data_IF_925785815270
#
_entry.id   IF_925785815270
#
_cell.length_a   1.000
_cell.length_b   1.000
_cell.length_c   1.000
_cell.angle_alpha   90.00
_cell.angle_beta   90.00
_cell.angle_gamma   90.00
#
_symmetry.space_group_name_H-M   'P 1'
#
loop_
_entity.id
_entity.type
_entity.pdbx_description
1 polymer ?
#
# COMPACT_ATOMS: atom_id res chain seq x y z
N UNK A 1 58.98 23.87 36.84
CA UNK A 1 57.48 23.59 36.19
C UNK A 1 56.90 24.94 35.41
N UNK A 2 57.42 24.79 33.73
CA UNK A 2 56.47 25.89 32.94
C UNK A 2 54.46 26.42 33.54
N UNK A 3 54.53 27.62 33.57
CA UNK A 3 53.16 27.66 34.21
C UNK A 3 51.91 27.94 32.97
N UNK A 4 51.13 27.03 32.70
CA UNK A 4 50.42 26.92 31.60
C UNK A 4 48.97 28.10 31.28
N UNK A 5 48.69 28.37 30.30
CA UNK A 5 48.00 29.78 30.44
C UNK A 5 45.99 29.23 30.54
N UNK A 6 45.55 29.17 32.27
CA UNK A 6 44.43 28.79 32.12
C UNK A 6 43.20 30.04 31.52
N UNK A 7 42.52 29.11 31.01
CA UNK A 7 41.26 30.00 30.69
C UNK A 7 39.78 29.78 31.34
N UNK A 8 38.90 30.95 31.83
CA UNK A 8 37.78 30.67 32.23
C UNK A 8 37.04 30.62 31.03
N UNK A 9 36.35 29.59 30.54
CA UNK A 9 35.21 29.84 29.41
C UNK A 9 33.49 29.63 31.03
N UNK A 10 33.05 31.14 30.26
CA UNK A 10 31.61 30.74 30.08
C UNK A 10 30.58 30.67 29.23
N UNK A 11 30.37 29.62 28.96
CA UNK A 11 28.82 29.29 28.05
C UNK A 11 27.68 30.35 28.40
N UNK A 12 27.34 31.24 27.88
CA UNK A 12 26.01 31.69 27.63
C UNK A 12 25.07 30.90 26.99
N UNK A 13 23.95 30.53 27.70
CA UNK A 13 22.80 29.79 26.56
C UNK A 13 21.63 30.27 26.67
N UNK A 14 20.90 31.15 25.57
CA UNK A 14 19.92 31.84 26.28
C UNK A 14 18.76 30.61 25.06
N UNK A 15 17.44 30.43 25.41
CA UNK A 15 16.48 29.53 24.97
C UNK A 15 15.77 30.88 24.17
N UNK A 16 15.60 30.42 22.85
CA UNK A 16 14.83 31.04 22.22
C UNK A 16 13.54 30.75 22.00
N UNK A 17 12.55 31.73 22.89
CA UNK A 17 11.15 31.61 23.00
C UNK A 17 10.18 32.40 21.87
N UNK A 18 9.56 31.89 21.26
CA UNK A 18 8.59 33.03 20.40
C UNK A 18 8.23 34.50 21.13
N UNK A 19 8.25 35.48 20.57
CA UNK A 19 7.31 36.65 21.72
C UNK A 19 5.85 36.76 21.37
N UNK A 20 5.04 37.57 21.81
CA UNK A 20 3.82 37.53 21.80
C UNK A 20 3.23 37.72 20.56
N UNK A 21 4.28 38.76 19.61
CA UNK A 21 4.08 39.04 18.13
C UNK A 21 4.15 37.93 17.54
N UNK A 22 4.76 37.36 17.37
CA UNK A 22 5.29 36.13 16.69
C UNK A 22 4.01 34.86 16.70
N UNK A 23 3.73 34.77 18.14
CA UNK A 23 3.03 33.87 18.54
C UNK A 23 1.28 34.69 18.16
N UNK A 24 0.89 35.57 18.24
CA UNK A 24 -0.29 36.24 17.65
C UNK A 24 0.05 36.08 15.85
N UNK A 25 0.81 36.35 15.03
CA UNK A 25 0.90 36.32 13.83
C UNK A 25 0.41 35.16 13.73
N UNK A 26 0.85 33.92 14.46
CA UNK A 26 1.05 32.88 13.45
C UNK A 26 -0.10 32.58 13.96
N UNK A 27 -1.66 32.47 15.28
CA UNK A 27 -2.49 32.16 15.45
C UNK A 27 -3.31 33.10 14.65
N UNK A 28 -3.07 34.01 14.04
CA UNK A 28 -4.37 34.91 13.08
C UNK A 28 -4.32 34.04 11.83
N UNK A 29 -3.18 33.67 10.93
CA UNK A 29 -3.20 33.09 10.43
C UNK A 29 -3.70 31.91 10.24
N UNK A 30 -4.01 31.16 11.14
CA UNK A 30 -4.01 29.75 11.38
C UNK A 30 -5.92 29.62 11.59
N UNK A 31 -6.21 30.92 12.62
CA UNK A 31 -7.94 31.59 12.10
C UNK A 31 -8.12 31.40 10.64
N UNK A 32 -7.00 32.44 9.77
CA UNK A 32 -7.76 33.02 8.62
C UNK A 32 -7.65 31.85 8.09
N UNK A 33 -6.97 31.16 7.81
CA UNK A 33 -7.52 29.52 7.28
C UNK A 33 -8.21 29.21 7.26
N UNK A 34 -8.49 28.69 8.67
CA UNK A 34 -9.70 27.69 8.98
C UNK A 34 -11.23 28.65 8.81
N UNK A 35 -11.46 29.68 8.91
CA UNK A 35 -12.04 30.82 8.05
C UNK A 35 -12.39 30.59 6.64
N UNK A 36 -11.43 31.11 6.00
CA UNK A 36 -11.36 30.40 4.53
C UNK A 36 -11.70 28.77 3.91
N UNK A 37 -11.16 27.88 4.20
CA UNK A 37 -11.77 26.83 4.82
C UNK A 37 -13.39 26.64 4.57
N UNK A 38 -13.97 27.07 5.95
CA UNK A 38 -15.17 27.03 6.26
C UNK A 38 -15.98 28.17 5.41
N UNK A 39 -14.89 28.76 4.87
CA UNK A 39 -16.13 29.48 3.49
C UNK A 39 -16.10 28.73 1.91
N UNK A 40 -15.81 27.75 2.57
CA UNK A 40 -15.63 26.38 1.09
C UNK A 40 -14.63 26.69 0.24
N UNK A 41 -13.55 27.33 0.35
CA UNK A 41 -11.91 27.44 -0.71
C UNK A 41 -11.69 26.69 -0.44
N UNK A 42 -10.87 25.87 -1.36
CA UNK A 42 -10.33 24.79 -1.56
C UNK A 42 -8.55 24.58 -1.03
N UNK A 43 -8.30 23.57 -0.19
CA UNK A 43 -7.33 23.47 0.60
C UNK A 43 -5.66 23.51 0.08
N UNK A 44 -5.89 22.71 -1.40
CA UNK A 44 -4.99 22.64 -2.13
C UNK A 44 -4.45 24.34 -2.91
N UNK A 45 -5.35 25.11 -3.37
CA UNK A 45 -5.14 26.25 -3.79
C UNK A 45 -4.35 27.27 -2.81
N UNK A 46 -5.52 27.50 -1.53
CA UNK A 46 -4.78 28.40 0.13
C UNK A 46 -3.59 27.78 -0.23
N UNK A 47 -3.08 26.19 0.31
CA UNK A 47 -1.93 26.14 0.47
C UNK A 47 -0.52 26.40 -0.34
N UNK A 48 -0.80 26.70 -1.84
CA UNK A 48 -0.06 26.84 -2.93
C UNK A 48 -0.13 28.50 -2.39
N UNK A 49 -1.16 29.32 -2.35
CA UNK A 49 -1.03 30.99 -2.68
C UNK A 49 0.00 31.36 -0.93
N UNK A 50 -0.27 30.80 0.43
CA UNK A 50 0.46 30.99 1.41
C UNK A 50 1.84 29.96 1.82
N UNK A 51 2.22 28.87 0.75
CA UNK A 51 3.56 28.22 0.62
C UNK A 51 3.55 26.80 1.80
N UNK A 52 1.93 26.86 2.11
CA UNK A 52 2.22 25.41 2.71
C UNK A 52 2.06 24.08 1.89
N UNK A 53 2.72 23.27 2.56
CA UNK A 53 2.39 21.22 2.19
C UNK A 53 1.13 21.37 2.80
N UNK A 54 0.31 20.39 1.83
CA UNK A 54 -0.77 19.65 2.66
C UNK A 54 -0.33 18.81 2.70
N UNK A 55 -0.72 17.97 3.96
CA UNK A 55 -0.68 16.36 4.06
C UNK A 55 -2.15 15.86 4.33
N UNK A 56 -2.10 14.37 4.03
CA UNK A 56 -2.95 13.83 3.95
C UNK A 56 -2.82 12.53 5.21
N UNK A 57 -4.23 12.77 5.94
CA UNK A 57 -3.80 11.80 6.88
C UNK A 57 -4.85 10.77 6.60
N UNK A 58 -4.23 9.91 5.08
CA UNK A 58 -4.95 8.65 5.00
C UNK A 58 -4.96 7.52 5.64
N UNK A 59 -5.93 6.60 5.48
CA UNK A 59 -6.27 5.60 6.57
C UNK A 59 -6.68 6.17 7.91
N UNK A 60 -6.77 7.16 8.48
CA UNK A 60 -7.18 7.51 9.81
C UNK A 60 -8.21 6.83 10.52
N UNK A 61 -8.56 5.83 11.28
CA UNK A 61 -9.19 4.69 12.35
C UNK A 61 -9.90 5.78 13.66
N UNK A 62 -10.95 5.30 14.22
CA UNK A 62 -11.54 6.07 15.21
C UNK A 62 -10.79 5.73 16.54
N UNK A 63 -10.16 4.93 16.61
CA UNK A 63 -9.42 4.45 17.95
C UNK A 63 -7.70 4.40 17.90
N UNK A 64 -7.62 5.17 16.53
CA UNK A 64 -5.83 5.65 16.76
C UNK A 64 -5.42 7.36 17.52
N UNK A 65 -4.43 7.00 18.17
CA UNK A 65 -3.95 7.86 18.89
C UNK A 65 -3.28 9.08 18.28
N UNK A 66 -2.93 8.54 16.72
CA UNK A 66 -1.84 9.23 16.14
C UNK A 66 -2.16 9.81 15.01
N UNK A 67 -2.00 11.00 14.58
CA UNK A 67 -2.05 11.37 12.83
C UNK A 67 -1.24 11.01 11.94
N UNK A 68 -1.74 10.64 10.95
CA UNK A 68 -0.41 10.00 10.36
C UNK A 68 0.55 11.80 9.74
N UNK A 69 1.87 11.66 10.01
CA UNK A 69 2.57 13.12 9.80
C UNK A 69 2.37 14.14 10.79
N UNK A 70 1.74 14.03 11.69
CA UNK A 70 1.85 14.77 13.13
C UNK A 70 2.03 14.40 14.10
N UNK A 71 1.51 13.04 14.20
CA UNK A 71 2.06 12.36 15.57
C UNK A 71 0.67 12.20 16.67
N UNK A 72 1.34 12.28 18.04
CA UNK A 72 0.35 12.00 18.66
C UNK A 72 -1.22 13.27 19.10
N UNK A 73 -2.04 13.45 18.46
CA UNK A 73 -3.16 14.03 18.14
C UNK A 73 -4.59 13.62 18.30
N UNK A 74 -4.85 12.58 19.58
CA UNK A 74 -5.96 12.23 19.62
C UNK A 74 -7.15 13.19 19.23
N UNK A 75 -7.14 14.44 19.62
CA UNK A 75 -8.69 15.38 19.66
C UNK A 75 -8.48 15.71 18.26
N UNK A 76 -7.53 15.57 17.18
CA UNK A 76 -7.80 15.71 15.76
C UNK A 76 -8.76 14.38 15.34
N UNK A 77 -8.44 12.86 16.11
CA UNK A 77 -9.78 11.77 15.31
C UNK A 77 -10.93 11.76 16.14
N UNK A 78 -10.45 12.71 17.41
CA UNK A 78 -12.48 12.10 17.95
C UNK A 78 -12.67 13.37 17.56
N UNK A 79 -12.80 14.57 16.69
CA UNK A 79 -13.23 15.67 15.97
C UNK A 79 -13.78 15.14 14.92
N UNK A 80 -12.92 14.52 13.83
CA UNK A 80 -12.90 13.86 12.68
C UNK A 80 -13.95 12.84 12.86
N UNK A 81 -14.35 11.86 13.68
CA UNK A 81 -15.04 11.02 13.66
C UNK A 81 -16.55 11.41 14.43
N UNK A 82 -15.89 12.75 14.96
CA UNK A 82 -18.04 13.06 15.52
C UNK A 82 -19.00 12.70 14.24
N UNK A 83 -19.89 12.46 15.17
CA UNK A 83 -21.22 11.71 14.42
C UNK A 83 -21.80 13.34 13.24
N UNK A 84 -21.18 14.79 13.85
CA UNK A 84 -22.16 15.85 13.32
C UNK A 84 -21.07 16.14 12.70
N UNK A 85 -19.85 15.65 11.90
CA UNK A 85 -19.02 16.42 10.99
C UNK A 85 -19.66 15.97 9.29
N UNK A 86 -19.38 16.89 8.70
CA UNK A 86 -19.70 16.97 7.92
C UNK A 86 -18.39 16.88 6.67
N UNK A 87 -18.49 16.16 5.17
CA UNK A 87 -17.04 16.68 4.38
C UNK A 87 -17.07 17.92 4.42
N UNK A 88 -15.74 18.42 3.96
CA UNK A 88 -15.53 19.73 4.25
C UNK A 88 -15.20 20.74 5.19
N UNK A 89 -16.19 19.92 6.57
CA UNK A 89 -15.65 20.74 7.92
C UNK A 89 -14.72 20.87 8.22
N UNK A 90 -14.26 21.79 8.95
CA UNK A 90 -12.62 22.61 8.92
C UNK A 90 -12.57 23.30 10.44
N UNK A 91 -11.53 22.66 10.99
CA UNK A 91 -10.86 22.91 12.66
C UNK A 91 -9.25 23.16 12.75
N UNK A 92 -9.64 24.67 13.88
CA UNK A 92 -8.17 24.79 14.00
C UNK A 92 -7.64 23.85 15.77
N UNK A 93 -6.72 23.10 15.49
CA UNK A 93 -5.53 22.92 16.84
C UNK A 93 -4.56 23.36 16.87
N UNK A 94 -4.46 23.52 18.57
CA UNK A 94 -3.35 23.43 19.00
C UNK A 94 -2.55 22.12 19.06
N UNK A 95 -1.29 22.84 18.39
CA UNK A 95 -0.70 21.26 18.42
C UNK A 95 0.71 21.23 18.97
N UNK A 96 1.02 19.99 19.35
CA UNK A 96 2.85 20.70 19.75
C UNK A 96 3.61 19.32 19.16
N UNK A 97 4.07 20.20 17.85
CA UNK A 97 5.05 19.39 17.26
C UNK A 97 6.30 19.65 17.43
N UNK A 98 7.43 18.42 17.44
CA UNK A 98 8.79 18.40 18.48
C UNK A 98 8.87 19.50 19.12
N UNK A 99 8.42 19.62 20.24
CA UNK A 99 8.61 20.53 21.47
C UNK A 99 8.65 21.86 21.19
N UNK A 100 7.85 22.21 19.98
CA UNK A 100 6.96 23.30 20.57
C UNK A 100 5.59 23.82 19.62
N UNK A 101 4.69 24.75 20.41
CA UNK A 101 3.53 24.75 20.32
C UNK A 101 3.24 25.56 18.87
N UNK A 102 2.42 25.02 18.04
CA UNK A 102 2.45 24.98 16.63
C UNK A 102 0.80 24.77 16.79
N UNK A 103 -0.03 25.44 15.50
CA UNK A 103 -1.33 25.14 15.12
C UNK A 103 -1.42 24.24 13.76
N UNK A 104 -2.47 23.62 14.09
CA UNK A 104 -2.96 22.67 12.34
C UNK A 104 -4.53 23.14 12.45
N UNK A 105 -4.53 23.13 10.98
CA UNK A 105 -5.66 23.08 10.65
C UNK A 105 -5.88 22.21 9.73
N UNK A 106 -7.14 21.33 9.97
CA UNK A 106 -7.38 20.20 9.54
C UNK A 106 -8.90 20.50 8.62
N UNK A 107 -9.05 19.99 7.94
CA UNK A 107 -10.26 19.60 6.96
C UNK A 107 -11.04 17.95 6.66
N UNK A 108 -12.00 17.84 6.55
CA UNK A 108 -12.37 16.57 6.80
C UNK A 108 -12.53 16.33 5.17
N UNK A 109 -11.83 15.46 4.20
CA UNK A 109 -11.77 15.28 3.10
C UNK A 109 -12.46 14.45 2.52
N UNK A 110 -12.84 13.50 3.31
CA UNK A 110 -13.64 12.10 2.88
C UNK A 110 -14.21 11.85 4.32
N UNK A 111 -15.40 10.66 3.62
CA UNK A 111 -15.83 9.67 4.94
C UNK A 111 -16.05 8.54 4.04
N UNK A 112 -15.71 7.25 4.70
CA UNK A 112 -15.37 6.05 4.63
C UNK A 112 -16.60 5.50 5.81
N UNK A 113 -17.36 4.29 4.61
CA UNK A 113 -18.62 3.37 5.56
C UNK A 113 -17.53 2.31 6.39
N UNK A 114 -18.11 2.07 7.74
CA UNK A 114 -17.65 0.59 7.89
C UNK A 114 -17.43 -0.06 7.25
N UNK A 115 -16.18 -1.04 6.87
CA UNK A 115 -16.17 -1.96 6.25
C UNK A 115 -15.88 -1.68 4.60
N UNK A 116 -16.00 -0.44 4.23
CA UNK A 116 -15.64 0.46 2.73
C UNK A 116 -14.14 0.04 2.63
N UNK A 117 -14.06 0.01 1.39
CA UNK A 117 -12.44 -0.23 1.07
C UNK A 117 -11.67 1.03 1.16
N UNK A 118 -11.15 1.60 2.09
CA UNK A 118 -10.78 2.57 2.63
C UNK A 118 -9.45 2.66 1.10
N UNK A 119 -9.23 3.79 0.32
CA UNK A 119 -8.18 3.99 -0.65
C UNK A 119 -6.89 3.81 0.22
N UNK A 120 -6.12 3.21 0.67
CA UNK A 120 -4.94 3.53 1.12
C UNK A 120 -3.93 3.62 0.41
N UNK A 121 -2.88 5.01 0.64
CA UNK A 121 -1.70 4.96 -0.51
C UNK A 121 -1.26 3.14 -0.92
N UNK A 122 -1.37 2.15 -0.21
CA UNK A 122 -0.89 0.79 -0.14
C UNK A 122 -1.73 0.23 -1.63
N UNK A 123 -3.24 0.08 -1.07
CA UNK A 123 -4.04 -0.10 -2.03
C UNK A 123 -3.84 0.62 -3.51
N UNK A 124 -3.93 1.65 -3.70
CA UNK A 124 -3.33 2.44 -4.93
C UNK A 124 -2.16 2.13 -5.67
N UNK A 125 -1.38 1.76 -4.86
CA UNK A 125 0.15 1.57 -5.34
C UNK A 125 -0.15 -0.03 -6.13
N UNK A 126 -0.93 -1.23 -5.27
CA UNK A 126 -1.11 -2.83 -5.90
C UNK A 126 -1.96 -2.38 -6.79
N UNK A 127 -3.20 -1.52 -7.18
CA UNK A 127 -3.39 -1.41 -8.30
C UNK A 127 -2.82 -0.87 -9.30
N UNK A 128 -2.27 0.11 -9.27
CA UNK A 128 -1.54 0.94 -10.25
C UNK A 128 -0.56 -0.12 -11.02
N UNK A 129 -0.12 -0.91 -10.08
CA UNK A 129 1.02 -1.65 -9.98
C UNK A 129 0.52 -2.88 -10.97
N UNK A 130 -0.93 -3.12 -10.66
CA UNK A 130 -1.40 -4.39 -11.57
C UNK A 130 -2.35 -3.92 -12.81
N UNK A 131 -2.38 -2.56 -13.00
CA UNK A 131 -2.70 -2.04 -14.21
C UNK A 131 -2.14 -1.66 -15.16
N UNK A 132 -0.83 -1.53 -14.43
CA UNK A 132 0.38 -1.52 -15.22
C UNK A 132 1.16 -2.34 -15.64
N UNK A 133 1.02 -3.53 -14.75
CA UNK A 133 1.38 -4.97 -16.03
C UNK A 133 0.23 -5.65 -17.06
N UNK A 134 -1.09 -5.10 -16.87
CA UNK A 134 -1.93 -5.38 -17.93
C UNK A 134 -1.87 -4.61 -19.19
N UNK A 135 -1.42 -3.58 -18.99
CA UNK A 135 -1.16 -2.68 -19.73
C UNK A 135 -0.07 -2.63 -20.89
N UNK A 136 1.06 -3.19 -20.09
CA UNK A 136 2.23 -3.64 -20.82
C UNK A 136 2.38 -5.27 -20.97
N UNK A 137 0.80 -6.08 -20.62
CA UNK A 137 0.77 -7.52 -21.11
C UNK A 137 0.24 -7.23 -22.86
N UNK A 138 -0.53 -6.22 -22.91
CA UNK A 138 -1.52 -5.91 -23.57
C UNK A 138 -0.28 -5.41 -25.14
N UNK A 139 0.80 -4.75 -25.11
CA UNK A 139 1.76 -3.81 -25.94
C UNK A 139 1.97 -4.74 -26.54
N UNK A 140 2.84 -5.78 -25.25
CA UNK A 140 3.45 -7.38 -25.53
C UNK A 140 3.19 -7.91 -26.18
N UNK A 141 1.45 -8.44 -26.12
CA UNK A 141 0.65 -9.09 -26.82
C UNK A 141 0.86 -8.73 -28.26
N UNK A 142 0.52 -7.52 -28.56
CA UNK A 142 0.52 -6.82 -30.13
C UNK A 142 2.19 -6.83 -30.71
N UNK A 143 2.93 -7.40 -30.17
CA UNK A 143 3.91 -7.44 -30.61
C UNK A 143 4.24 -8.64 -30.90
N UNK A 144 4.06 -9.60 -30.08
CA UNK A 144 3.84 -11.17 -30.53
C UNK A 144 2.60 -11.41 -31.63
N UNK A 145 3.27 -11.32 -32.80
CA UNK A 145 2.25 -11.45 -34.30
C UNK A 145 3.76 -12.83 -34.82
N UNK A 146 3.39 -13.32 -35.48
CA UNK A 146 4.05 -15.00 -36.36
C UNK A 146 2.75 -16.01 -35.39
N UNK A 147 2.93 -16.95 -36.76
CA UNK A 147 2.17 -18.34 -36.75
C UNK A 147 3.11 -19.42 -36.38
N UNK A 148 4.61 -18.92 -36.26
CA UNK A 148 5.51 -20.04 -35.34
C UNK A 148 6.28 -19.45 -34.26
N UNK A 149 7.28 -20.20 -33.29
CA UNK A 149 7.63 -19.56 -32.07
C UNK A 149 8.73 -19.21 -32.53
N UNK A 150 9.82 -19.35 -33.71
CA UNK A 150 11.25 -18.66 -34.42
C UNK A 150 10.21 -16.96 -35.12
N UNK A 151 8.70 -16.95 -35.71
CA UNK A 151 8.54 -15.21 -35.93
C UNK A 151 8.26 -14.91 -34.90
N UNK A 152 7.44 -15.45 -34.02
CA UNK A 152 7.15 -14.57 -33.06
C UNK A 152 8.59 -13.87 -31.81
N UNK A 153 9.33 -14.88 -31.92
CA UNK A 153 10.49 -14.41 -31.52
C UNK A 153 11.25 -13.35 -32.22
N UNK A 154 11.72 -13.29 -33.10
CA UNK A 154 11.84 -12.33 -34.48
C UNK A 154 11.54 -10.99 -34.16
N UNK A 155 9.92 -11.14 -34.44
CA UNK A 155 9.59 -10.18 -33.85
C UNK A 155 9.24 -9.31 -32.85
N UNK A 156 9.64 -10.24 -32.01
CA UNK A 156 10.12 -9.79 -30.37
C UNK A 156 11.16 -9.31 -29.74
N UNK A 157 11.88 -9.22 -30.89
CA UNK A 157 13.41 -9.45 -30.29
C UNK A 157 13.65 -9.84 -29.84
N UNK A 158 13.27 -11.46 -28.77
CA UNK A 158 13.81 -12.30 -28.44
C UNK A 158 14.20 -13.71 -28.69
N UNK A 159 14.57 -14.72 -28.11
CA UNK A 159 14.71 -15.95 -28.61
C UNK A 159 14.56 -16.97 -27.78
N UNK A 160 13.81 -18.11 -28.77
CA UNK A 160 12.92 -19.34 -28.18
C UNK A 160 14.13 -19.87 -27.34
N UNK A 161 13.90 -20.54 -25.85
CA UNK A 161 14.62 -20.97 -24.95
C UNK A 161 13.72 -22.67 -24.73
N UNK A 162 14.75 -23.31 -24.47
CA UNK A 162 14.09 -24.64 -24.17
C UNK A 162 14.02 -24.77 -22.45
N UNK A 163 12.82 -25.34 -22.05
CA UNK A 163 12.87 -25.35 -20.40
C UNK A 163 12.21 -27.06 -20.55
N UNK A 164 13.16 -27.38 -19.53
CA UNK A 164 12.67 -28.96 -18.95
C UNK A 164 12.50 -28.82 -17.54
N UNK A 165 12.27 -30.15 -17.04
CA UNK A 165 11.77 -30.50 -15.82
C UNK A 165 10.99 -29.83 -14.94
N UNK A 166 9.87 -28.93 -15.71
CA UNK A 166 9.27 -28.15 -15.30
C UNK A 166 8.02 -28.56 -14.51
N UNK A 167 7.27 -28.17 -12.87
CA UNK A 167 6.53 -29.43 -12.55
C UNK A 167 5.38 -28.58 -11.59
N UNK A 168 3.89 -29.04 -11.66
CA UNK A 168 3.11 -28.28 -11.05
C UNK A 168 3.72 -28.01 -9.97
N UNK A 169 4.49 -28.78 -8.45
CA UNK A 169 4.90 -28.44 -7.52
C UNK A 169 5.56 -27.26 -7.35
N UNK A 170 6.70 -27.41 -8.87
CA UNK A 170 7.13 -26.01 -8.20
C UNK A 170 7.64 -25.76 -9.84
N UNK A 171 6.63 -24.47 -10.06
CA UNK A 171 6.47 -23.74 -11.33
C UNK A 171 7.74 -23.01 -11.67
N UNK A 172 8.80 -23.26 -11.27
CA UNK A 172 9.98 -22.56 -12.39
C UNK A 172 10.11 -22.62 -13.52
N UNK A 173 10.53 -21.83 -14.17
CA UNK A 173 10.77 -21.65 -15.46
C UNK A 173 12.63 -21.59 -15.84
N UNK A 174 13.57 -22.09 -16.28
CA UNK A 174 14.47 -22.07 -16.27
C UNK A 174 15.54 -20.53 -17.38
N UNK A 175 15.65 -19.84 -16.44
CA UNK A 175 15.95 -18.39 -16.63
C UNK A 175 14.73 -17.06 -16.81
N UNK A 176 14.02 -18.45 -16.53
CA UNK A 176 12.98 -16.84 -15.89
C UNK A 176 12.27 -16.61 -14.52
N UNK A 177 11.95 -18.10 -14.03
CA UNK A 177 11.72 -17.92 -12.55
C UNK A 177 10.22 -18.47 -12.67
N UNK A 178 9.98 -17.96 -10.96
CA UNK A 178 8.71 -18.81 -10.99
C UNK A 178 7.47 -17.70 -11.63
N UNK A 179 6.74 -18.94 -12.52
CA UNK A 179 5.14 -18.45 -13.40
C UNK A 179 4.34 -19.74 -13.34
N UNK A 180 3.17 -19.96 -12.12
CA UNK A 180 2.68 -20.51 -12.03
C UNK A 180 1.56 -20.40 -12.70
N UNK A 181 1.10 -19.81 -13.86
CA UNK A 181 -0.29 -19.56 -14.15
C UNK A 181 0.15 -20.18 -15.95
N UNK A 182 1.83 -19.53 -16.04
CA UNK A 182 2.39 -20.61 -17.57
C UNK A 182 2.59 -21.97 -17.14
N UNK A 183 2.38 -22.25 -16.06
CA UNK A 183 3.29 -23.96 -15.86
C UNK A 183 2.11 -24.61 -16.09
N UNK A 184 0.91 -23.52 -15.35
CA UNK A 184 -0.26 -24.36 -15.60
C UNK A 184 -1.07 -24.55 -16.73
N UNK A 185 -0.99 -23.44 -17.63
CA UNK A 185 -1.51 -24.07 -18.92
C UNK A 185 -0.50 -25.01 -19.74
N UNK A 186 0.75 -24.95 -19.53
CA UNK A 186 1.66 -25.83 -20.21
C UNK A 186 0.75 -27.34 -19.17
N UNK A 187 0.10 -27.80 -18.74
CA UNK A 187 0.13 -29.05 -18.18
C UNK A 187 -1.28 -29.31 -19.05
N UNK A 188 -2.17 -28.48 -19.99
CA UNK A 188 -3.37 -28.95 -20.20
C UNK A 188 -3.21 -28.87 -21.90
N UNK A 189 -2.13 -27.83 -22.30
CA UNK A 189 -2.08 -27.54 -23.58
C UNK A 189 -1.81 -29.06 -24.47
N UNK A 190 -2.12 -28.90 -26.07
CA UNK A 190 -1.97 -30.11 -26.29
C UNK A 190 -0.33 -30.11 -26.94
N UNK A 191 0.04 -31.81 -26.98
CA UNK A 191 1.49 -32.02 -27.32
C UNK A 191 1.73 -31.28 -28.83
N UNK A 192 2.87 -30.32 -29.11
CA UNK A 192 3.12 -30.01 -29.94
C UNK A 192 3.01 -28.95 -31.00
N UNK A 193 1.45 -28.49 -30.22
CA UNK A 193 0.80 -27.41 -30.38
C UNK A 193 1.20 -26.29 -30.02
N UNK A 194 1.37 -25.10 -30.28
CA UNK A 194 1.89 -23.70 -30.19
C UNK A 194 0.41 -23.20 -29.46
N UNK A 195 1.01 -22.28 -27.89
CA UNK A 195 -0.36 -21.95 -27.50
C UNK A 195 -0.71 -20.87 -27.88
N UNK A 196 -1.79 -20.28 -27.26
CA UNK A 196 -1.84 -18.82 -27.33
C UNK A 196 -1.44 -17.63 -26.26
N UNK A 197 -1.26 -16.82 -26.54
CA UNK A 197 -0.06 -15.84 -25.41
C UNK A 197 -0.71 -15.75 -24.23
N UNK A 198 -0.10 -16.30 -23.09
CA UNK A 198 -0.54 -16.33 -22.15
C UNK A 198 0.17 -15.08 -21.49
N UNK A 199 -0.44 -14.41 -20.30
CA UNK A 199 0.17 -13.34 -19.51
C UNK A 199 0.61 -13.90 -18.45
N UNK A 200 1.87 -14.02 -18.01
CA UNK A 200 2.46 -14.46 -16.44
C UNK A 200 2.79 -13.56 -15.43
N UNK A 201 3.06 -14.07 -14.85
CA UNK A 201 3.62 -13.13 -13.65
C UNK A 201 4.83 -11.98 -13.83
N UNK A 202 5.82 -12.57 -14.65
CA UNK A 202 7.46 -11.79 -15.53
C UNK A 202 6.82 -11.19 -16.79
N UNK A 203 5.97 -11.79 -17.48
CA UNK A 203 5.92 -11.38 -18.92
C UNK A 203 4.77 -12.24 -19.84
N UNK A 204 4.49 -11.88 -20.88
CA UNK A 204 3.77 -12.63 -21.72
C UNK A 204 4.51 -13.87 -22.22
N UNK A 205 4.04 -14.80 -22.83
CA UNK A 205 4.72 -16.06 -22.62
C UNK A 205 3.79 -17.01 -23.75
N UNK A 206 4.25 -17.62 -25.24
CA UNK A 206 3.76 -18.30 -25.89
C UNK A 206 5.11 -19.54 -26.24
N UNK A 207 3.81 -20.98 -25.89
CA UNK A 207 4.87 -21.88 -25.50
C UNK A 207 4.34 -23.31 -26.62
N UNK A 208 5.33 -24.25 -26.88
CA UNK A 208 5.36 -25.35 -27.14
C UNK A 208 5.26 -26.55 -26.74
N UNK A 209 4.76 -27.33 -26.08
CA UNK A 209 4.72 -28.69 -25.28
C UNK A 209 5.17 -29.41 -25.82
N UNK A 210 6.77 -30.13 -26.07
CA UNK A 210 7.38 -31.24 -26.68
C UNK A 210 6.75 -32.49 -26.05
N UNK A 211 7.39 -32.53 -24.59
CA UNK A 211 7.07 -33.78 -23.90
C UNK A 211 6.03 -33.47 -22.38
N UNK A 212 5.46 -34.71 -22.61
CA UNK A 212 4.72 -34.38 -21.16
C UNK A 212 4.81 -35.53 -20.37
N UNK A 213 4.61 -36.05 -19.14
CA UNK A 213 5.58 -37.47 -18.63
C UNK A 213 4.27 -37.42 -17.20
N UNK A 214 3.45 -38.56 -17.39
CA UNK A 214 2.50 -38.88 -16.66
C UNK A 214 3.25 -39.08 -15.18
N UNK A 215 2.59 -38.28 -13.80
CA UNK A 215 3.11 -38.77 -11.94
C UNK A 215 3.05 -40.17 -12.15
N UNK A 216 4.17 -40.68 -11.53
CA UNK A 216 3.96 -41.79 -10.67
C UNK A 216 2.77 -41.84 -10.23
N UNK A 217 2.28 -43.62 -10.75
CA UNK A 217 0.74 -43.38 -10.06
C UNK A 217 1.52 -44.69 -8.04
N UNK A 218 0.98 -43.90 -7.53
CA UNK A 218 1.05 -43.91 -6.12
C UNK A 218 0.10 -44.94 -5.46
N UNK A 219 0.66 -46.09 -4.63
CA UNK A 219 0.19 -46.52 -3.75
C UNK A 219 -0.64 -46.24 -2.72
N UNK A 220 -0.59 -45.58 -2.03
CA UNK A 220 -1.13 -44.35 -1.29
C UNK A 220 -1.05 -42.84 -1.06
N UNK A 221 -2.34 -42.66 -0.72
CA UNK A 221 -2.50 -40.99 -0.86
C UNK A 221 -2.23 -40.28 1.08
N UNK A 222 -2.44 -41.68 1.98
CA UNK A 222 -1.95 -41.28 3.23
C UNK A 222 -1.38 -40.36 3.41
N UNK A 223 -0.37 -39.70 3.52
CA UNK A 223 0.50 -38.75 2.95
C UNK A 223 0.23 -37.45 3.09
N UNK A 224 -0.14 -37.35 1.68
CA UNK A 224 -1.27 -36.25 1.19
C UNK A 224 -2.23 -35.77 1.85
N UNK A 225 -3.29 -36.56 2.45
CA UNK A 225 -4.14 -36.76 3.02
C UNK A 225 -3.61 -35.70 4.30
N UNK A 226 -2.87 -36.32 4.88
CA UNK A 226 -2.40 -35.60 6.25
C UNK A 226 -1.83 -34.41 6.70
N UNK A 227 -1.26 -34.28 5.51
CA UNK A 227 -0.31 -33.12 4.83
C UNK A 227 -1.86 -32.28 4.69
N UNK A 228 -2.65 -31.92 4.17
CA UNK A 228 -4.03 -31.38 3.73
C UNK A 228 -4.87 -31.51 5.32
N UNK A 229 -4.66 -31.96 5.57
CA UNK A 229 -5.30 -31.95 7.13
C UNK A 229 -4.79 -31.00 8.29
N UNK A 230 -3.16 -31.29 8.14
CA UNK A 230 -2.22 -30.29 8.85
C UNK A 230 -2.37 -29.01 8.16
N UNK A 231 -2.25 -28.73 7.43
CA UNK A 231 -2.65 -27.34 6.24
C UNK A 231 -3.89 -26.94 6.97
N UNK A 232 -5.29 -27.51 6.94
CA UNK A 232 -6.70 -26.83 7.68
C UNK A 232 -6.19 -26.59 9.14
N UNK A 233 -6.11 -27.62 9.94
CA UNK A 233 -5.38 -26.95 10.85
C UNK A 233 -4.98 -26.19 11.49
N UNK A 234 -3.89 -25.86 10.84
CA UNK A 234 -3.13 -24.36 11.11
C UNK A 234 -4.21 -23.45 10.68
N UNK A 235 -4.57 -23.42 9.83
CA UNK A 235 -6.03 -22.23 9.66
C UNK A 235 -6.90 -21.59 11.07
N UNK A 236 -6.92 -22.66 12.30
CA UNK A 236 -7.69 -21.99 13.43
C UNK A 236 -7.63 -20.37 13.80
N UNK A 237 -6.26 -20.04 13.56
CA UNK A 237 -6.12 -18.58 13.87
C UNK A 237 -7.20 -17.54 12.66
N UNK A 238 -7.17 -17.89 11.78
CA UNK A 238 -8.42 -17.84 10.20
C UNK A 238 -9.26 -18.07 10.99
N UNK A 239 -10.00 -18.92 11.04
CA UNK A 239 -11.39 -19.35 11.94
C UNK A 239 -11.93 -18.22 12.77
N UNK A 240 -10.57 -17.83 13.90
CA UNK A 240 -10.96 -16.53 15.18
C UNK A 240 -11.40 -15.41 14.37
N UNK A 241 -10.62 -15.34 13.76
CA UNK A 241 -11.01 -13.60 12.98
C UNK A 241 -12.45 -13.69 12.04
N UNK A 242 -12.65 -14.94 10.86
CA UNK A 242 -13.52 -15.24 11.05
C UNK A 242 -14.89 -14.65 11.75
N UNK A 243 -14.98 -15.62 12.65
CA UNK A 243 -16.01 -15.54 13.83
C UNK A 243 -16.38 -14.14 14.64
N UNK A 244 -15.16 -13.70 14.38
CA UNK A 244 -15.07 -12.23 14.82
C UNK A 244 -15.32 -11.25 13.69
N UNK A 245 -15.54 -11.30 12.83
CA UNK A 245 -15.90 -10.41 11.56
C UNK A 245 -17.24 -10.73 11.21
N UNK A 246 -17.43 -12.29 11.60
CA UNK A 246 -18.96 -12.93 11.43
C UNK A 246 -19.86 -11.99 12.46
N UNK A 247 -19.52 -12.00 13.94
CA UNK A 247 -19.84 -11.41 15.24
C UNK A 247 -20.52 -10.09 14.76
N UNK A 248 -22.00 -9.73 15.17
CA UNK A 248 -22.26 -8.53 15.45
C UNK A 248 -21.63 -7.77 16.52
N UNK A 249 -20.59 -7.45 16.33
CA UNK A 249 -20.31 -6.58 17.56
C UNK A 249 -19.72 -5.45 17.17
N UNK A 250 -20.55 -4.31 18.23
CA UNK A 250 -20.55 -3.02 18.21
C UNK A 250 -19.67 -2.74 19.56
N UNK A 251 -18.36 -1.92 18.50
CA UNK A 251 -17.30 -1.49 19.87
C UNK A 251 -17.41 -0.06 19.43
N UNK A 252 -18.10 0.13 20.84
CA UNK A 252 -18.12 1.99 21.51
C UNK A 252 -16.70 2.23 22.35
N UNK A 253 -15.81 1.67 21.91
CA UNK A 253 -14.83 2.25 22.65
C UNK A 253 -14.14 3.56 22.49
N UNK A 254 -14.46 4.14 21.25
CA UNK A 254 -14.20 4.99 20.54
C UNK A 254 -15.19 6.09 21.29
N UNK A 255 -16.44 6.22 21.76
CA UNK A 255 -17.19 6.99 22.33
C UNK A 255 -16.44 7.18 23.93
N UNK A 256 -15.44 6.91 24.15
CA UNK A 256 -15.16 6.83 25.44
C UNK A 256 -13.28 7.21 25.77
N UNK A 257 -13.05 6.97 24.36
CA UNK A 257 -11.12 7.02 24.76
C UNK A 257 -10.90 8.06 23.30
#
# INVERSE_FOLDING_TARGET
>A
TKPEKAVRLATFARLIEPSELTENTIFEKAETLAANLDEGKNIDDLAKELGYEVKLALNLKELDENVPGLGNQRQIVTWAFNNDREVGDSKRFDVEVGGKRSYAVVALSEKTEKGGLVLSSAVIEEVLLKLTKEKKAAIIKQKMNGNTLDEIAKNSNTNVRMASSVTLASPLISGVGNEPMVVGAMSTLAIDKISDKIEGEKGVFVVKVIRREAPTKLENYNTFSKREANKLKAKTYQIFRVLKETADVVDNRSKFF
#
